data_IF_034777947478
#
_entry.id   IF_034777947478
#
_cell.length_a   1.000
_cell.length_b   1.000
_cell.length_c   1.000
_cell.angle_alpha   90.00
_cell.angle_beta   90.00
_cell.angle_gamma   90.00
#
_symmetry.space_group_name_H-M   'P 1'
#
loop_
_entity.id
_entity.type
_entity.pdbx_description
1 polymer ?
#
# COMPACT_ATOMS: atom_id res chain seq x y z
N UNK A 1 17.74 -5.59 -8.51
CA UNK A 1 17.82 -6.17 -7.30
C UNK A 1 16.61 -6.12 -6.49
N UNK A 2 15.75 -7.19 -5.79
CA UNK A 2 14.69 -7.08 -5.50
C UNK A 2 14.96 -7.55 -3.91
N UNK A 3 14.19 -7.02 -2.91
CA UNK A 3 14.07 -7.15 -1.71
C UNK A 3 12.79 -7.39 -1.19
N UNK A 4 12.43 -8.49 -0.14
CA UNK A 4 10.85 -8.95 0.40
C UNK A 4 11.45 -8.41 1.73
N UNK A 5 10.53 -7.79 1.82
CA UNK A 5 10.39 -7.04 3.45
C UNK A 5 8.78 -7.87 4.33
N UNK A 6 9.50 -8.03 5.38
CA UNK A 6 8.15 -8.45 6.18
C UNK A 6 8.29 -7.01 7.47
N UNK A 7 6.68 -6.72 7.32
CA UNK A 7 6.71 -5.66 8.32
C UNK A 7 5.71 -5.96 9.31
N UNK A 8 5.84 -5.82 10.81
CA UNK A 8 4.50 -6.00 11.65
C UNK A 8 4.24 -4.29 11.96
N UNK A 9 3.39 -3.90 11.99
CA UNK A 9 2.36 -2.83 12.36
C UNK A 9 1.69 -2.91 13.36
N UNK A 10 1.77 -2.06 14.10
CA UNK A 10 0.83 -1.84 15.08
C UNK A 10 0.01 -0.39 14.93
N UNK A 11 -1.36 -0.69 14.70
CA UNK A 11 -2.12 0.21 14.15
C UNK A 11 -3.45 0.41 15.13
N UNK A 12 -4.01 1.35 15.37
CA UNK A 12 -5.30 1.64 16.11
C UNK A 12 -6.19 1.80 14.85
N UNK A 13 -7.62 1.20 15.30
CA UNK A 13 -8.71 1.55 14.53
C UNK A 13 -8.86 3.11 13.34
N UNK A 14 -8.71 3.87 13.59
CA UNK A 14 -8.39 5.26 13.20
C UNK A 14 -7.11 5.30 12.22
N UNK A 15 -5.87 4.87 12.68
CA UNK A 15 -4.54 4.52 11.86
C UNK A 15 -4.76 3.63 10.61
N UNK A 16 -5.56 2.68 10.94
CA UNK A 16 -6.36 1.23 10.37
C UNK A 16 -6.71 2.20 8.91
N UNK A 17 -7.94 2.83 9.22
CA UNK A 17 -8.79 3.09 8.34
C UNK A 17 -8.29 4.59 7.32
N UNK A 18 -6.95 5.08 8.04
CA UNK A 18 -6.23 6.29 7.05
C UNK A 18 -5.45 5.38 6.38
N UNK A 19 -4.86 4.50 6.76
CA UNK A 19 -3.91 3.80 5.60
C UNK A 19 -4.85 2.81 4.73
N UNK A 20 -6.31 2.34 4.86
CA UNK A 20 -7.01 1.83 3.97
C UNK A 20 -7.28 3.00 2.87
N UNK A 21 -7.52 4.32 3.45
CA UNK A 21 -8.62 5.24 2.37
C UNK A 21 -6.62 5.66 1.71
N UNK A 22 -6.13 5.73 2.23
CA UNK A 22 -4.33 6.04 1.51
C UNK A 22 -3.92 4.90 0.14
N UNK A 23 -4.66 3.98 0.34
CA UNK A 23 -4.32 2.94 -0.62
C UNK A 23 -5.37 2.46 -1.34
N UNK A 24 -6.36 3.49 -1.58
CA UNK A 24 -7.71 3.53 -2.71
C UNK A 24 -7.14 3.75 -3.64
N UNK A 25 -6.18 4.66 -3.86
CA UNK A 25 -6.11 5.50 -4.86
C UNK A 25 -4.29 5.56 -5.06
N UNK A 26 -3.92 4.00 -5.41
CA UNK A 26 -2.73 3.45 -5.44
C UNK A 26 -1.95 4.53 -6.82
N UNK A 27 -2.68 4.59 -7.84
CA UNK A 27 -2.01 5.74 -9.17
C UNK A 27 -1.27 7.10 -8.61
N UNK A 28 -2.62 7.60 -8.09
CA UNK A 28 -2.10 9.03 -7.52
C UNK A 28 -0.83 8.68 -6.33
N UNK A 29 -1.20 8.17 -5.21
CA UNK A 29 0.26 8.28 -4.45
C UNK A 29 1.24 7.78 -5.46
N UNK A 30 1.29 6.90 -6.07
CA UNK A 30 2.55 6.60 -7.20
C UNK A 30 2.98 7.83 -7.99
N UNK A 31 1.99 8.74 -8.59
CA UNK A 31 2.31 9.64 -9.45
C UNK A 31 2.98 10.97 -8.15
N UNK A 32 2.36 10.82 -7.09
CA UNK A 32 3.32 11.72 -5.94
C UNK A 32 4.45 11.41 -5.85
N UNK A 33 4.97 10.33 -5.52
CA UNK A 33 6.63 9.75 -5.18
C UNK A 33 7.52 9.46 -6.19
N UNK A 34 7.02 8.81 -7.45
CA UNK A 34 7.56 8.38 -8.63
C UNK A 34 7.11 8.88 -9.91
N UNK A 35 6.72 10.30 -9.97
CA UNK A 35 6.10 10.77 -11.56
C UNK A 35 6.77 11.01 -12.53
N UNK A 36 8.66 10.73 -12.27
CA UNK A 36 9.44 11.44 -12.74
C UNK A 36 9.72 9.91 -13.52
N UNK A 37 9.78 9.10 -13.38
CA UNK A 37 10.15 7.76 -14.12
C UNK A 37 8.85 6.63 -14.06
N UNK A 38 8.29 6.48 -15.22
CA UNK A 38 6.90 5.71 -15.90
C UNK A 38 7.13 4.08 -15.05
N UNK A 39 8.91 3.60 -14.90
CA UNK A 39 8.71 2.78 -14.57
C UNK A 39 8.98 2.13 -13.16
N UNK A 40 9.09 3.31 -12.32
CA UNK A 40 9.36 3.37 -11.18
C UNK A 40 7.79 3.57 -10.36
N UNK A 41 7.24 4.25 -11.22
CA UNK A 41 5.67 4.67 -10.93
C UNK A 41 4.86 3.53 -11.10
N UNK A 42 5.14 2.41 -12.06
CA UNK A 42 4.83 1.07 -12.04
C UNK A 42 5.34 0.18 -11.09
N UNK A 43 6.38 -0.01 -10.39
CA UNK A 43 6.60 -0.72 -9.53
C UNK A 43 5.71 -0.15 -8.54
N UNK A 44 5.69 1.07 -8.12
CA UNK A 44 5.11 1.41 -6.84
C UNK A 44 3.74 1.47 -6.48
N UNK A 45 2.62 1.51 -7.66
CA UNK A 45 1.81 1.20 -7.95
C UNK A 45 1.32 -0.23 -7.82
N UNK A 46 2.07 -1.61 -8.35
CA UNK A 46 2.02 -2.63 -7.75
C UNK A 46 2.18 -2.98 -6.37
N UNK A 47 3.43 -2.23 -5.56
CA UNK A 47 3.71 -2.18 -3.96
C UNK A 47 2.51 -1.72 -3.49
N UNK A 48 1.57 -0.55 -3.83
CA UNK A 48 0.56 0.05 -3.15
C UNK A 48 -0.32 -0.82 -3.09
N UNK A 49 -0.75 -2.02 -4.59
CA UNK A 49 -1.81 -2.92 -4.42
C UNK A 49 -2.01 -3.62 -3.74
N UNK A 50 -0.37 -4.65 -3.55
CA UNK A 50 -0.20 -5.62 -2.60
C UNK A 50 -0.68 -5.10 -1.24
N UNK A 51 0.24 -4.27 -0.97
CA UNK A 51 0.03 -3.51 -0.07
C UNK A 51 -1.48 -4.02 1.11
N UNK A 52 -2.43 -2.35 -0.04
CA UNK A 52 -3.96 -3.19 -0.11
C UNK A 52 -4.60 -4.15 -0.30
N UNK A 53 -4.10 -5.28 -0.74
CA UNK A 53 -4.38 -6.93 -0.15
C UNK A 53 -4.07 -7.21 0.46
N UNK A 54 -3.31 -7.34 1.50
CA UNK A 54 -2.61 -8.15 2.41
C UNK A 54 -3.52 -7.30 3.72
N UNK A 55 -3.76 -5.45 3.49
CA UNK A 55 -4.16 -4.85 4.87
C UNK A 55 -5.32 -5.59 4.74
N UNK A 56 -6.36 -5.45 3.47
CA UNK A 56 -7.98 -6.03 3.49
C UNK A 56 -7.69 -7.74 3.93
N UNK A 57 -7.45 -8.27 3.50
CA UNK A 57 -7.30 -9.65 3.96
C UNK A 57 -7.11 -10.35 4.88
N UNK A 58 -6.24 -9.24 6.06
CA UNK A 58 -6.25 -9.28 7.71
C UNK A 58 -7.24 -8.40 7.96
N UNK A 59 -8.10 -7.97 7.59
CA UNK A 59 -9.32 -6.92 7.83
C UNK A 59 -10.61 -8.26 7.35
N UNK A 60 -10.73 -8.60 6.67
CA UNK A 60 -11.56 -9.80 6.66
C UNK A 60 -11.37 -11.15 7.28
N UNK A 61 -10.07 -11.36 8.03
CA UNK A 61 -9.96 -12.54 8.98
C UNK A 61 -10.90 -12.11 10.25
N UNK A 62 -10.72 -10.86 10.66
CA UNK A 62 -11.33 -10.26 12.11
C UNK A 62 -12.11 -9.61 11.97
N UNK A 63 -13.09 -9.73 11.11
CA UNK A 63 -14.86 -9.50 10.92
C UNK A 63 -15.36 -10.60 11.43
#
# INVERSE_FOLDING_TARGET
MTRKLSIELELNANDLDALERLLEQPERLAESVAGQDPRERSRMVHVLKELACVIRDQTAIKG
#
